data_IF_219487381117
#
_entry.id   IF_219487381117
#
_cell.length_a   1.000
_cell.length_b   1.000
_cell.length_c   1.000
_cell.angle_alpha   90.00
_cell.angle_beta   90.00
_cell.angle_gamma   90.00
#
_symmetry.space_group_name_H-M   'P 1'
#
loop_
_entity.id
_entity.type
_entity.pdbx_description
1 polymer ?
#
# COMPACT_ATOMS: atom_id res chain seq x y z
N UNK A 1 -7.27 28.32 10.23
CA UNK A 1 -6.62 27.37 10.29
C UNK A 1 -6.48 26.75 9.22
N UNK A 2 -5.34 26.76 7.86
CA UNK A 2 -5.00 26.41 7.33
C UNK A 2 -5.00 25.00 7.47
N UNK A 3 -5.79 24.39 6.81
CA UNK A 3 -5.47 22.84 6.67
C UNK A 3 -4.18 22.70 5.85
N UNK A 4 -2.83 21.96 6.00
CA UNK A 4 -1.64 21.87 5.07
C UNK A 4 -1.80 20.17 4.56
N UNK A 5 -2.07 20.19 3.09
CA UNK A 5 -1.53 18.60 3.04
C UNK A 5 -0.17 18.36 3.40
N UNK A 6 0.06 17.36 3.88
CA UNK A 6 1.47 16.72 4.29
C UNK A 6 1.60 15.46 3.58
N UNK A 7 2.69 15.25 2.89
CA UNK A 7 3.19 14.18 2.30
C UNK A 7 3.44 12.73 2.88
N UNK A 8 2.88 11.44 3.13
CA UNK A 8 3.13 10.60 3.92
C UNK A 8 3.10 9.17 3.38
N UNK A 9 3.34 9.40 1.95
CA UNK A 9 4.01 8.28 0.86
C UNK A 9 4.56 8.78 -0.09
N UNK A 10 5.77 8.13 0.11
CA UNK A 10 6.70 8.09 -1.04
C UNK A 10 7.58 7.20 -2.03
N UNK A 11 7.86 7.60 -2.28
CA UNK A 11 9.03 6.27 -3.05
C UNK A 11 8.23 5.33 -3.87
N UNK A 12 7.54 5.84 -5.07
CA UNK A 12 6.80 4.95 -5.96
C UNK A 12 7.31 4.12 -6.57
N UNK A 13 8.93 4.15 -6.99
CA UNK A 13 10.02 3.92 -7.50
C UNK A 13 11.01 2.52 -7.08
N UNK A 14 10.63 1.26 -7.64
CA UNK A 14 11.51 0.04 -7.75
C UNK A 14 12.41 -0.13 -8.61
N UNK A 15 13.46 -0.07 -8.23
CA UNK A 15 14.46 -0.26 -9.29
C UNK A 15 14.78 0.64 -10.59
N UNK A 16 14.24 -0.03 -11.76
CA UNK A 16 14.53 0.99 -13.06
C UNK A 16 12.59 1.28 -13.07
N UNK A 17 11.61 0.58 -12.60
CA UNK A 17 10.13 0.38 -12.25
C UNK A 17 9.67 1.78 -11.54
N UNK A 18 8.96 2.32 -12.51
CA UNK A 18 7.87 3.61 -11.23
C UNK A 18 6.75 2.71 -11.80
N UNK A 19 6.15 2.83 -10.36
CA UNK A 19 4.81 2.60 -9.95
C UNK A 19 3.87 3.29 -10.02
N UNK A 20 2.86 2.81 -10.06
CA UNK A 20 1.33 4.11 -9.57
C UNK A 20 0.23 3.09 -9.17
N UNK A 21 -0.59 4.27 -8.36
CA UNK A 21 -2.15 3.73 -8.66
C UNK A 21 -2.72 3.23 -9.68
N UNK A 22 -4.06 2.07 -9.53
CA UNK A 22 -4.24 1.99 -11.17
C UNK A 22 -5.32 2.73 -10.40
N UNK A 23 -5.78 3.58 -11.77
CA UNK A 23 -6.50 4.81 -12.13
C UNK A 23 -8.31 3.64 -11.91
N UNK A 24 -8.62 4.49 -10.82
CA UNK A 24 -10.34 3.71 -10.31
C UNK A 24 -10.94 4.02 -11.73
N UNK A 25 -11.87 3.11 -12.32
CA UNK A 25 -12.87 2.66 -13.22
C UNK A 25 -14.15 3.74 -12.05
N UNK A 26 -15.34 3.84 -13.00
CA UNK A 26 -16.38 3.99 -12.34
C UNK A 26 -17.05 2.32 -11.72
N UNK A 27 -16.66 1.55 -11.93
CA UNK A 27 -17.13 0.75 -12.24
C UNK A 27 -16.65 -0.83 -11.07
N UNK A 28 -15.32 0.14 -10.38
CA UNK A 28 -13.81 -0.70 -10.00
C UNK A 28 -13.82 0.06 -9.01
N UNK A 29 -13.59 -0.35 -7.79
CA UNK A 29 -13.37 0.60 -6.13
C UNK A 29 -12.29 0.74 -6.24
N UNK A 30 -11.39 1.88 -5.53
CA UNK A 30 -10.32 2.01 -5.66
C UNK A 30 -9.38 1.59 -4.41
N UNK A 31 -9.04 -0.04 -4.47
CA UNK A 31 -8.24 -0.34 -3.57
C UNK A 31 -7.12 0.08 -2.55
N UNK A 32 -7.61 0.40 -1.41
CA UNK A 32 -7.00 1.19 -0.59
C UNK A 32 -7.72 0.33 0.70
N UNK A 33 -7.44 -0.57 1.06
CA UNK A 33 -7.49 -1.65 2.58
C UNK A 33 -6.43 -0.96 3.58
N UNK A 34 -7.65 -1.10 4.89
CA UNK A 34 -6.72 -0.54 6.17
C UNK A 34 -6.86 -1.59 6.81
N UNK A 35 -5.49 -2.31 7.82
CA UNK A 35 -5.17 -2.97 8.72
C UNK A 35 -3.92 -3.03 9.49
N UNK A 36 -3.88 -3.83 10.51
CA UNK A 36 -2.88 -3.87 11.38
C UNK A 36 -2.15 -4.90 11.46
N UNK A 37 -1.30 -5.17 10.55
CA UNK A 37 -0.79 -6.23 9.95
C UNK A 37 0.36 -7.24 11.01
N UNK A 38 0.94 -6.00 12.04
CA UNK A 38 2.14 -6.37 12.48
C UNK A 38 1.66 -5.97 14.33
N UNK A 39 0.08 -5.87 15.07
CA UNK A 39 -0.29 -6.04 15.54
C UNK A 39 0.78 -4.86 16.77
N UNK A 40 1.14 -3.65 15.85
CA UNK A 40 1.52 -2.37 16.64
C UNK A 40 0.93 -1.28 17.23
N UNK A 41 -0.35 -1.85 16.66
CA UNK A 41 -1.27 -0.73 17.15
C UNK A 41 -1.27 0.33 16.14
N UNK A 42 -0.49 1.08 15.26
CA UNK A 42 -1.10 1.51 13.73
C UNK A 42 -1.45 0.95 12.41
N UNK A 43 -2.17 1.58 12.02
CA UNK A 43 -2.88 1.15 10.76
C UNK A 43 -2.34 1.19 9.48
N UNK A 44 -2.00 -0.07 9.09
CA UNK A 44 -1.35 -0.32 7.72
C UNK A 44 -2.15 -0.24 6.48
N UNK A 45 -1.52 -0.21 5.24
CA UNK A 45 -2.65 -0.55 4.29
C UNK A 45 -2.21 -1.36 2.89
N UNK A 46 -2.82 -2.13 2.46
CA UNK A 46 -3.34 -3.01 1.50
C UNK A 46 -3.18 -2.27 -0.04
N UNK A 47 -2.30 -2.35 -1.04
CA UNK A 47 -2.45 -1.48 -2.11
C UNK A 47 -2.29 -2.61 -3.21
N UNK A 48 -3.15 -2.13 -4.28
CA UNK A 48 -3.05 -2.79 -5.67
C UNK A 48 -2.34 -1.36 -6.28
N UNK A 49 -0.95 -1.70 -7.20
CA UNK A 49 0.02 -1.21 -7.64
C UNK A 49 -0.54 -1.47 -9.17
N UNK A 50 0.23 -0.70 -10.14
CA UNK A 50 0.32 -1.07 -11.47
C UNK A 50 1.97 -0.66 -12.14
N UNK A 51 2.65 -1.36 -12.35
CA UNK A 51 3.68 -0.91 -12.88
C UNK A 51 3.32 -0.05 -14.47
N UNK A 52 4.25 1.39 -14.29
CA UNK A 52 3.85 2.28 -15.50
C UNK A 52 4.69 1.67 -16.99
N UNK A 53 5.72 0.91 -16.82
CA UNK A 53 6.37 0.63 -17.95
C UNK A 53 5.48 -0.92 -18.29
N UNK A 54 5.15 -1.62 -17.39
CA UNK A 54 4.21 -2.58 -18.23
C UNK A 54 3.03 -2.77 -17.50
N UNK A 55 2.09 -3.95 -18.19
CA UNK A 55 0.49 -3.58 -17.91
C UNK A 55 0.24 -4.67 -16.37
N UNK A 56 1.39 -5.27 -15.55
CA UNK A 56 1.39 -5.54 -14.50
C UNK A 56 0.71 -4.80 -13.46
N UNK A 57 -0.21 -5.66 -12.37
CA UNK A 57 -0.92 -5.12 -11.39
C UNK A 57 -0.64 -6.03 -10.16
N UNK A 58 0.18 -5.67 -9.26
CA UNK A 58 0.10 -6.43 -8.20
C UNK A 58 0.20 -5.84 -6.39
N UNK A 59 -0.18 -6.17 -5.57
CA UNK A 59 -0.79 -6.10 -4.15
C UNK A 59 0.82 -5.51 -3.42
N UNK A 60 0.80 -4.43 -2.56
CA UNK A 60 1.93 -4.19 -1.66
C UNK A 60 1.61 -4.12 -0.57
N UNK A 61 2.10 -4.28 0.53
CA UNK A 61 1.93 -3.57 1.88
C UNK A 61 2.36 -2.55 1.92
N UNK A 62 1.54 -1.40 2.25
CA UNK A 62 2.44 -0.36 3.11
C UNK A 62 2.28 -0.11 4.77
N UNK A 63 3.42 0.03 5.15
CA UNK A 63 3.53 -0.09 6.43
C UNK A 63 3.39 1.16 7.22
N UNK A 64 2.98 1.76 8.34
CA UNK A 64 3.47 2.67 8.86
C UNK A 64 4.17 2.76 9.99
N UNK A 65 5.14 3.24 9.45
CA UNK A 65 6.58 3.45 10.47
C UNK A 65 6.75 5.30 11.00
N UNK A 66 7.65 4.81 11.86
CA UNK A 66 8.00 6.19 12.05
C UNK A 66 8.69 7.01 10.95
N UNK A 67 8.23 8.45 10.99
CA UNK A 67 8.70 9.05 9.75
C UNK A 67 10.31 9.54 10.14
N UNK A 68 10.71 9.20 8.60
CA UNK A 68 12.36 9.15 8.77
C UNK A 68 12.92 10.49 7.70
N UNK A 69 11.82 10.81 7.24
CA UNK A 69 11.99 12.05 6.02
C UNK A 69 11.23 13.29 6.50
N UNK A 70 12.35 14.69 6.15
CA UNK A 70 11.95 15.77 6.60
C UNK A 70 10.34 16.13 6.04
N UNK A 71 9.86 15.57 5.24
CA UNK A 71 8.60 16.13 4.40
C UNK A 71 7.37 15.41 5.89
N UNK A 72 7.81 14.34 6.48
CA UNK A 72 6.87 13.94 7.32
C UNK A 72 6.80 14.31 8.63
N UNK A 73 7.70 15.22 9.31
CA UNK A 73 8.07 15.34 10.20
C UNK A 73 7.02 15.85 10.86
N UNK A 74 6.07 16.64 10.74
CA UNK A 74 4.68 17.59 10.85
C UNK A 74 3.57 16.27 11.67
N UNK A 75 3.94 15.09 11.20
CA UNK A 75 3.11 14.32 11.75
C UNK A 75 3.60 13.03 11.89
N UNK A 76 5.01 13.13 12.31
CA UNK A 76 5.30 12.16 12.74
C UNK A 76 5.04 10.46 12.27
N UNK A 77 4.77 10.37 11.37
CA UNK A 77 4.79 9.10 10.70
C UNK A 77 4.53 8.98 9.16
N UNK A 78 4.72 7.48 8.05
CA UNK A 78 4.88 7.89 6.83
C UNK A 78 4.51 6.24 6.79
N UNK A 79 4.15 5.86 5.67
CA UNK A 79 3.96 4.65 4.65
C UNK A 79 5.38 4.52 4.33
N UNK A 80 5.66 2.98 4.47
CA UNK A 80 6.91 2.49 3.54
C UNK A 80 6.20 1.53 3.20
N UNK A 81 6.61 1.17 1.21
CA UNK A 81 6.30 0.23 0.76
C UNK A 81 7.03 -0.91 0.68
N UNK A 82 7.20 -2.05 0.54
CA UNK A 82 7.26 -3.50 1.02
C UNK A 82 7.17 -4.03 -0.46
N UNK A 83 8.21 -3.92 -1.07
CA UNK A 83 8.55 -4.19 -2.60
C UNK A 83 8.84 -5.63 -2.80
N UNK A 84 9.44 -6.02 -1.57
CA UNK A 84 10.02 -7.59 -1.89
C UNK A 84 9.19 -8.89 -1.06
N UNK A 85 8.01 -8.27 -0.82
CA UNK A 85 6.88 -9.31 -0.30
C UNK A 85 6.42 -10.74 -1.69
N UNK A 86 7.27 -11.85 -1.46
CA UNK A 86 7.64 -12.52 -2.47
C UNK A 86 5.79 -13.39 -2.75
N UNK A 87 5.25 -13.38 -1.35
CA UNK A 87 3.69 -13.76 -1.19
C UNK A 87 2.38 -13.14 -1.96
N UNK A 88 2.77 -11.67 -1.68
CA UNK A 88 1.81 -10.69 -2.59
C UNK A 88 2.23 -10.61 -3.81
N UNK A 89 3.96 -10.28 -4.50
CA UNK A 89 4.02 -10.22 -5.56
C UNK A 89 3.95 -11.45 -6.79
N UNK A 90 3.59 -12.80 -6.14
CA UNK A 90 2.85 -13.98 -6.54
C UNK A 90 1.78 -13.76 -7.60
N UNK A 91 0.80 -12.96 -6.62
CA UNK A 91 -0.40 -12.54 -7.65
C UNK A 91 -0.81 -11.33 -9.08
N UNK A 92 -0.41 -12.13 -9.25
CA UNK A 92 -0.45 -11.39 -11.18
C UNK A 92 -1.50 -11.04 -11.42
N UNK A 93 -2.13 -9.17 -11.85
CA UNK A 93 -3.04 -8.91 -12.42
C UNK A 93 -3.80 -8.77 -11.24
N UNK A 94 -3.72 -8.63 -9.93
CA UNK A 94 -4.23 -8.42 -8.74
C UNK A 94 -5.58 -7.14 -8.84
N UNK A 95 -6.28 -7.12 -8.59
CA UNK A 95 -7.69 -6.52 -9.09
C UNK A 95 -8.03 -5.59 -7.85
N UNK A 96 -8.07 -6.53 -6.39
CA UNK A 96 -8.38 -6.35 -5.03
C UNK A 96 -7.69 -7.08 -4.01
N UNK A 97 -6.87 -5.95 -3.11
CA UNK A 97 -6.69 -6.79 -1.98
C UNK A 97 -6.81 -6.17 -0.91
N UNK A 98 -7.42 -6.64 0.10
CA UNK A 98 -8.35 -6.94 1.76
C UNK A 98 -7.44 -7.18 2.47
N UNK A 99 -7.29 -6.88 3.85
CA UNK A 99 -7.09 -7.78 5.02
C UNK A 99 -8.61 -8.74 5.43
N UNK A 100 -8.19 -9.33 5.79
CA UNK A 100 -9.75 -10.54 6.90
C UNK A 100 -8.85 -10.44 8.16
N UNK A 101 -9.26 -10.28 8.85
CA UNK A 101 -8.97 -10.97 10.35
C UNK A 101 -9.92 -12.27 10.64
N UNK A 102 -9.70 -13.36 10.08
CA UNK A 102 -10.74 -14.47 10.10
C UNK A 102 -10.27 -15.41 11.19
N UNK A 103 -9.41 -15.53 12.17
CA UNK A 103 -8.97 -15.94 13.27
C UNK A 103 -8.28 -15.43 13.90
N UNK A 104 -8.04 -13.84 14.30
CA UNK A 104 -7.40 -13.51 14.83
C UNK A 104 -5.45 -13.84 14.83
N UNK A 105 -5.19 -13.99 13.40
CA UNK A 105 -4.17 -14.40 13.02
C UNK A 105 -3.45 -13.68 12.04
N UNK A 106 -4.26 -12.17 11.68
CA UNK A 106 -3.20 -11.44 10.69
C UNK A 106 -3.26 -12.10 9.25
N UNK A 107 -4.02 -12.83 8.76
CA UNK A 107 -3.82 -13.39 7.25
C UNK A 107 -4.46 -12.24 6.78
N UNK A 108 -3.56 -12.37 5.43
CA UNK A 108 -3.75 -11.53 4.38
C UNK A 108 -4.72 -12.15 3.08
N UNK A 109 -5.63 -12.16 2.51
CA UNK A 109 -6.10 -11.93 1.25
C UNK A 109 -5.90 -11.02 0.21
N UNK A 110 -5.89 -11.62 -1.20
CA UNK A 110 -5.70 -10.99 -2.33
C UNK A 110 -6.68 -11.53 -3.38
N UNK A 111 -7.65 -10.70 -4.07
CA UNK A 111 -8.26 -11.55 -5.41
C UNK A 111 -7.65 -10.64 -6.67
N UNK A 112 -7.89 -12.18 -7.38
CA UNK A 112 -7.88 -11.49 -9.04
C UNK A 112 -9.14 -11.20 -9.68
#
# INVERSE_FOLDING_TARGET
>A
MLLQWVPVLSDFKWRETVWSFVPGKPSQPLALHLGDYNLDGFPDALVVLRNTSSSGQQAFLLENVPCNNASCQSVGRMFRIHWDQSDLGAIQNAIMATFFDIYEDCLLFVSK
#
